data_IF_744774818354
#
_entry.id   IF_744774818354
#
_cell.length_a   1.000
_cell.length_b   1.000
_cell.length_c   1.000
_cell.angle_alpha   90.00
_cell.angle_beta   90.00
_cell.angle_gamma   90.00
#
_symmetry.space_group_name_H-M   'P 1'
#
loop_
_entity.id
_entity.type
_entity.pdbx_description
1 polymer ?
#
# COMPACT_ATOMS: atom_id res chain seq x y z
N UNK A 1 23.74 -2.60 28.95
CA UNK A 1 22.64 -3.21 28.21
C UNK A 1 23.43 -2.93 26.44
N UNK A 2 23.86 -4.03 26.14
CA UNK A 2 24.22 -3.94 24.39
C UNK A 2 23.41 -3.93 23.77
N UNK A 3 24.18 -2.68 22.80
CA UNK A 3 23.02 -2.45 21.45
C UNK A 3 22.98 -4.07 20.70
N UNK A 4 21.65 -4.59 20.75
CA UNK A 4 21.70 -6.03 19.34
C UNK A 4 21.96 -4.92 18.40
N UNK A 5 23.05 -5.26 17.73
CA UNK A 5 23.21 -4.85 16.18
C UNK A 5 22.32 -5.75 15.45
N UNK A 6 21.40 -5.15 14.97
CA UNK A 6 20.22 -5.92 14.10
C UNK A 6 21.32 -6.03 12.69
N UNK A 7 21.71 -7.03 12.78
CA UNK A 7 22.70 -7.46 11.58
C UNK A 7 21.88 -7.14 10.09
N UNK A 8 22.15 -6.36 9.13
CA UNK A 8 21.08 -5.51 8.37
C UNK A 8 21.48 -6.93 7.18
N UNK A 9 19.84 -7.44 6.47
CA UNK A 9 20.61 -8.62 5.56
C UNK A 9 21.50 -7.96 3.97
N UNK A 10 22.61 -8.58 4.28
CA UNK A 10 23.79 -7.99 3.12
C UNK A 10 23.20 -9.01 1.63
N UNK A 11 23.25 -8.34 0.89
CA UNK A 11 23.04 -8.44 -0.82
C UNK A 11 24.28 -9.60 -0.45
N UNK A 12 23.56 -11.10 -1.24
CA UNK A 12 24.41 -11.93 -1.15
C UNK A 12 24.62 -12.09 -2.71
N UNK A 13 26.05 -12.69 -3.59
CA UNK A 13 26.01 -13.03 -4.53
C UNK A 13 25.22 -14.15 -5.02
N UNK A 14 24.81 -15.04 -4.39
CA UNK A 14 23.90 -15.88 -4.14
C UNK A 14 22.11 -15.18 -4.97
N UNK A 15 22.53 -14.31 -4.47
CA UNK A 15 20.89 -14.13 -5.15
C UNK A 15 20.46 -13.82 -6.90
N UNK A 16 22.31 -13.20 -7.24
CA UNK A 16 21.78 -13.29 -8.52
C UNK A 16 21.79 -14.19 -9.52
N UNK A 17 21.92 -15.29 -8.70
CA UNK A 17 21.54 -17.03 -9.81
C UNK A 17 20.56 -17.02 -10.26
N UNK A 18 20.66 -17.66 -11.65
CA UNK A 18 19.14 -17.29 -12.81
C UNK A 18 17.89 -18.35 -12.45
N UNK A 19 17.64 -18.95 -10.91
CA UNK A 19 16.67 -18.87 -10.30
C UNK A 19 15.84 -17.77 -10.08
N UNK A 20 16.29 -16.66 -9.54
CA UNK A 20 15.96 -15.45 -9.32
C UNK A 20 16.00 -14.28 -10.32
N UNK A 21 16.29 -14.66 -11.47
CA UNK A 21 15.89 -13.66 -12.79
C UNK A 21 14.73 -13.53 -12.68
N UNK A 22 13.45 -14.29 -12.79
CA UNK A 22 11.81 -14.08 -12.83
C UNK A 22 11.64 -12.52 -11.79
N UNK A 23 11.94 -12.80 -10.39
CA UNK A 23 11.56 -12.01 -9.29
C UNK A 23 12.86 -10.40 -9.50
N UNK A 24 14.09 -10.58 -10.19
CA UNK A 24 14.74 -8.96 -10.82
C UNK A 24 14.25 -8.65 -11.74
N UNK A 25 13.31 -9.11 -12.82
CA UNK A 25 12.81 -8.83 -13.95
C UNK A 25 11.29 -8.18 -13.46
N UNK A 26 10.98 -9.14 -12.68
CA UNK A 26 9.46 -8.52 -12.15
C UNK A 26 9.76 -7.34 -11.53
N UNK A 27 10.68 -6.87 -10.16
CA UNK A 27 11.19 -6.02 -9.63
C UNK A 27 11.58 -4.58 -10.02
N UNK A 28 12.24 -5.14 -11.36
CA UNK A 28 13.14 -4.10 -12.79
C UNK A 28 11.39 -3.28 -13.21
N UNK A 29 10.92 -4.11 -13.99
CA UNK A 29 9.24 -3.97 -14.80
C UNK A 29 8.84 -2.73 -13.81
N UNK A 30 8.31 -3.35 -12.79
CA UNK A 30 7.69 -2.62 -11.62
C UNK A 30 8.60 -1.35 -11.14
N UNK A 31 9.74 -1.43 -10.69
CA UNK A 31 10.68 -0.05 -11.11
C UNK A 31 9.88 0.87 -11.80
N UNK A 32 10.49 0.35 -13.20
CA UNK A 32 10.42 0.87 -14.76
C UNK A 32 8.69 1.59 -14.65
N UNK A 33 7.20 0.73 -14.55
CA UNK A 33 6.16 1.32 -14.28
C UNK A 33 6.26 2.49 -13.13
N UNK A 34 6.71 2.44 -11.81
CA UNK A 34 6.32 3.36 -10.82
C UNK A 34 7.30 4.08 -11.53
N UNK A 35 8.06 4.77 -12.17
CA UNK A 35 8.59 5.77 -12.60
C UNK A 35 7.70 6.97 -13.35
N UNK A 36 6.79 6.29 -13.57
CA UNK A 36 5.13 7.13 -14.57
C UNK A 36 4.83 8.12 -13.54
N UNK A 37 3.84 9.16 -14.57
CA UNK A 37 3.45 10.23 -13.55
C UNK A 37 1.87 9.37 -12.69
N UNK A 38 1.57 9.95 -11.41
CA UNK A 38 0.67 9.38 -10.57
C UNK A 38 -0.64 9.03 -11.48
N UNK A 39 -0.93 9.94 -12.32
CA UNK A 39 -2.33 9.90 -12.68
C UNK A 39 -2.14 8.40 -13.72
N UNK A 40 -1.44 7.97 -14.35
CA UNK A 40 -1.18 6.81 -15.25
C UNK A 40 -0.85 5.56 -14.00
N UNK A 41 -0.80 5.82 -13.29
CA UNK A 41 -0.53 4.31 -11.83
C UNK A 41 -1.79 4.45 -11.40
N UNK A 42 -2.39 5.41 -11.43
CA UNK A 42 -4.21 5.33 -10.93
C UNK A 42 -5.04 4.65 -11.74
N UNK A 43 -4.60 5.16 -13.18
CA UNK A 43 -5.07 4.53 -13.92
C UNK A 43 -4.90 2.80 -14.13
N UNK A 44 -4.11 2.68 -14.40
CA UNK A 44 -3.36 1.11 -14.31
C UNK A 44 -3.73 0.26 -12.91
N UNK A 45 -3.91 0.94 -12.28
CA UNK A 45 -4.04 0.29 -10.63
C UNK A 45 -5.66 0.09 -10.58
N UNK A 46 -6.56 0.92 -11.49
CA UNK A 46 -7.83 0.50 -11.74
C UNK A 46 -8.29 -0.23 -12.57
N UNK A 47 -7.29 -0.47 -13.01
CA UNK A 47 -7.67 -1.93 -14.43
C UNK A 47 -6.84 -3.32 -13.67
N UNK A 48 -5.70 -2.89 -12.99
CA UNK A 48 -5.76 -4.20 -12.06
C UNK A 48 -6.61 -4.62 -10.98
N UNK A 49 -7.22 -3.65 -10.25
CA UNK A 49 -8.43 -3.78 -9.84
C UNK A 49 -9.24 -4.50 -10.63
N UNK A 50 -9.61 -3.80 -11.46
CA UNK A 50 -10.89 -4.32 -12.47
C UNK A 50 -10.64 -5.98 -12.88
N UNK A 51 -9.07 -6.10 -13.08
CA UNK A 51 -8.95 -7.72 -12.94
C UNK A 51 -9.36 -8.85 -11.77
N UNK A 52 -8.28 -7.63 -11.04
CA UNK A 52 -8.53 -8.63 -9.71
C UNK A 52 -10.32 -8.99 -9.00
N UNK A 53 -11.14 -8.02 -9.12
CA UNK A 53 -12.57 -8.56 -9.11
C UNK A 53 -13.19 -9.34 -9.86
N UNK A 54 -12.50 -9.56 -11.25
CA UNK A 54 -13.09 -10.95 -12.25
C UNK A 54 -12.40 -12.11 -11.68
N UNK A 55 -11.20 -12.48 -11.26
CA UNK A 55 -10.11 -13.51 -11.34
C UNK A 55 -10.34 -13.63 -9.88
N UNK A 56 -10.35 -12.86 -8.90
CA UNK A 56 -9.94 -12.92 -7.29
C UNK A 56 -11.23 -13.16 -6.61
N UNK A 57 -12.14 -14.29 -7.11
CA UNK A 57 -13.56 -14.82 -6.59
C UNK A 57 -13.79 -14.83 -4.98
N UNK A 58 -12.65 -15.54 -4.30
CA UNK A 58 -12.69 -16.15 -3.09
C UNK A 58 -13.08 -14.56 -1.87
N UNK A 59 -11.79 -14.14 -2.56
CA UNK A 59 -11.50 -12.58 -2.17
C UNK A 59 -12.84 -11.32 -1.94
N UNK A 60 -13.15 -11.77 -3.56
CA UNK A 60 -14.72 -10.97 -3.92
C UNK A 60 -16.01 -11.46 -2.80
N UNK A 61 -16.45 -12.88 -2.91
CA UNK A 61 -17.20 -13.32 -1.72
C UNK A 61 -16.83 -12.53 -0.25
N UNK A 62 -15.56 -12.54 0.02
CA UNK A 62 -15.58 -12.30 1.84
C UNK A 62 -15.58 -10.38 1.82
N UNK A 63 -14.92 -9.98 0.62
CA UNK A 63 -15.43 -8.61 0.62
C UNK A 63 -16.97 -7.80 0.57
N UNK A 64 -17.60 -8.70 0.06
CA UNK A 64 -19.03 -8.66 -0.52
C UNK A 64 -19.79 -8.82 0.86
N UNK A 65 -19.75 -9.72 1.45
CA UNK A 65 -20.09 -10.45 2.56
C UNK A 65 -19.72 -9.02 3.91
N UNK A 66 -18.93 -8.37 3.91
CA UNK A 66 -18.39 -7.34 5.02
C UNK A 66 -18.78 -6.60 4.43
N UNK A 67 -19.21 -5.89 3.49
CA UNK A 67 -20.21 -5.13 2.91
C UNK A 67 -21.30 -4.94 3.24
N UNK A 68 -21.85 -6.03 3.38
CA UNK A 68 -23.35 -6.24 3.78
C UNK A 68 -23.67 -6.03 5.27
N UNK A 69 -22.09 -6.91 6.24
CA UNK A 69 -22.48 -7.10 7.38
C UNK A 69 -22.19 -5.54 8.36
N UNK A 70 -21.62 -4.62 7.50
CA UNK A 70 -20.13 -3.26 7.89
C UNK A 70 -21.86 -2.41 7.48
N UNK A 71 -22.66 -2.25 6.21
CA UNK A 71 -23.17 -1.56 5.37
C UNK A 71 -24.69 -2.55 5.03
N UNK A 72 -25.71 -2.10 6.45
CA UNK A 72 -26.72 -2.82 6.14
C UNK A 72 -27.58 -2.06 5.49
N UNK A 73 -27.19 -0.73 5.69
CA UNK A 73 -28.33 0.37 5.19
C UNK A 73 -28.12 1.16 3.71
N UNK A 74 -27.20 0.35 3.45
CA UNK A 74 -26.13 0.87 1.95
C UNK A 74 -27.65 -0.14 0.54
N UNK A 75 -28.20 0.02 -0.40
CA UNK A 75 -28.48 -1.08 -1.63
C UNK A 75 -27.60 -1.77 -1.77
N UNK A 76 -28.31 -2.91 -2.66
CA UNK A 76 -27.40 -3.88 -3.37
C UNK A 76 -26.39 -3.02 -4.19
N UNK A 77 -27.09 -2.69 -4.83
CA UNK A 77 -26.31 -1.43 -6.55
C UNK A 77 -24.75 -0.45 -5.26
N UNK A 78 -25.25 0.06 -4.30
CA UNK A 78 -24.54 0.48 -3.49
C UNK A 78 -23.01 -0.32 -3.27
N UNK A 79 -23.62 -0.59 -2.70
CA UNK A 79 -22.96 -2.15 -1.99
C UNK A 79 -21.73 -2.76 -3.15
N UNK A 80 -22.48 -2.95 -3.85
CA UNK A 80 -21.80 -3.68 -5.52
C UNK A 80 -20.67 -2.69 -6.29
N UNK A 81 -21.41 -1.07 -6.08
CA UNK A 81 -20.28 -0.07 -6.32
C UNK A 81 -19.34 -0.07 -5.43
N UNK A 82 -19.72 0.22 -3.83
CA UNK A 82 -18.53 0.37 -3.10
C UNK A 82 -17.53 -0.95 -3.13
N UNK A 83 -17.95 -2.38 -3.61
CA UNK A 83 -17.01 -3.22 -3.18
C UNK A 83 -15.78 -3.00 -5.16
N UNK A 84 -16.44 -2.36 -5.77
CA UNK A 84 -15.97 -2.21 -7.10
C UNK A 84 -14.63 -1.43 -6.92
N UNK A 85 -15.05 -0.28 -5.95
CA UNK A 85 -13.75 0.55 -6.27
C UNK A 85 -13.20 0.06 -4.93
N UNK A 86 -13.57 -0.43 -3.73
CA UNK A 86 -12.39 -1.42 -3.31
C UNK A 86 -11.56 -2.15 -3.37
N UNK A 87 -12.00 -2.84 -5.23
CA UNK A 87 -10.95 -3.53 -5.45
C UNK A 87 -10.08 -2.43 -6.25
N UNK A 88 -10.71 -1.67 -7.06
CA UNK A 88 -9.81 -0.80 -7.64
C UNK A 88 -8.82 -0.20 -6.91
N UNK A 89 -9.47 0.40 -5.52
CA UNK A 89 -8.16 0.91 -4.31
C UNK A 89 -7.12 0.11 -4.29
N UNK A 90 -7.73 -1.63 -4.31
CA UNK A 90 -6.64 -2.70 -3.81
C UNK A 90 -5.38 -2.48 -5.21
N UNK A 91 -6.14 -2.75 -6.60
CA UNK A 91 -4.86 -2.70 -7.45
C UNK A 91 -4.13 -1.64 -7.55
N UNK A 92 -4.62 -0.28 -7.00
CA UNK A 92 -3.56 1.00 -6.71
C UNK A 92 -2.67 1.08 -5.75
N UNK A 93 -3.18 0.50 -4.26
CA UNK A 93 -2.10 -0.02 -3.30
C UNK A 93 -1.05 -0.75 -3.43
N UNK A 94 -1.39 -1.68 -4.84
CA UNK A 94 -0.02 -2.37 -5.21
C UNK A 94 1.07 -1.40 -5.99
N UNK A 95 0.65 -0.66 -6.43
CA UNK A 95 1.60 0.57 -7.19
C UNK A 95 2.42 1.40 -5.82
N UNK A 96 1.25 1.65 -5.67
CA UNK A 96 1.20 2.40 -3.73
C UNK A 96 2.56 1.94 -3.26
N UNK A 97 2.49 0.80 -2.85
CA UNK A 97 3.45 -0.22 -2.08
C UNK A 97 4.97 0.43 -2.51
N UNK A 98 5.17 0.03 -4.06
CA UNK A 98 6.10 0.73 -5.02
C UNK A 98 6.92 1.55 -4.81
N UNK A 99 5.89 2.63 -5.12
CA UNK A 99 5.89 4.21 -5.00
C UNK A 99 6.85 4.30 -3.40
N UNK A 100 6.26 3.55 -2.65
CA UNK A 100 6.52 3.66 -0.74
C UNK A 100 8.25 3.34 -0.93
N UNK A 101 8.65 2.23 -1.47
CA UNK A 101 10.16 1.95 -1.90
C UNK A 101 10.79 2.85 -2.76
N UNK A 102 9.97 3.14 -3.87
CA UNK A 102 11.26 4.22 -4.65
C UNK A 102 11.20 5.17 -5.18
N UNK A 103 9.87 6.14 -4.40
CA UNK A 103 9.79 7.68 -4.90
C UNK A 103 10.24 8.10 -3.72
N UNK A 104 11.86 9.24 -3.99
CA UNK A 104 11.56 10.05 -2.95
C UNK A 104 10.37 10.76 -1.80
N UNK A 105 11.00 10.91 -0.82
CA UNK A 105 9.60 11.18 0.30
C UNK A 105 9.33 12.84 -0.31
N UNK A 106 9.95 13.41 -0.88
CA UNK A 106 9.89 14.95 -1.08
C UNK A 106 8.35 14.75 -2.45
N UNK A 107 8.76 13.63 -3.31
CA UNK A 107 7.47 13.31 -4.37
C UNK A 107 6.45 12.89 -3.46
N UNK A 108 6.53 11.56 -2.65
CA UNK A 108 5.36 11.94 -1.58
C UNK A 108 4.38 12.32 -0.97
N UNK A 109 5.54 13.39 -0.39
CA UNK A 109 4.62 14.26 0.50
C UNK A 109 3.56 15.31 -0.69
N UNK A 110 3.52 15.09 -1.51
CA UNK A 110 2.82 16.24 -2.40
C UNK A 110 1.88 15.44 -2.60
N UNK A 111 1.63 14.16 -2.38
CA UNK A 111 0.46 13.63 -2.31
C UNK A 111 -0.35 12.85 -1.77
N UNK A 112 0.16 13.67 -0.46
CA UNK A 112 -0.28 13.22 0.82
C UNK A 112 -0.31 14.73 1.71
N UNK A 113 -1.57 14.76 2.64
CA UNK A 113 -2.14 15.73 3.87
C UNK A 113 -1.57 14.31 5.05
N UNK A 114 -1.32 15.39 6.76
CA UNK A 114 -0.65 14.48 7.17
C UNK A 114 -1.93 15.79 8.43
N UNK A 115 -2.87 14.86 9.00
CA UNK A 115 -3.73 15.90 9.72
C UNK A 115 -3.47 15.25 11.41
N UNK A 116 -3.45 15.72 12.67
CA UNK A 116 -3.03 15.46 14.05
C UNK A 116 -1.72 15.17 14.48
N UNK A 117 -0.66 16.08 13.33
CA UNK A 117 0.93 15.87 13.51
C UNK A 117 0.85 16.42 14.70
N UNK A 118 0.58 17.31 14.97
CA UNK A 118 1.21 18.52 16.77
C UNK A 118 0.78 17.77 17.88
N UNK A 119 -0.26 16.47 17.93
CA UNK A 119 -0.50 15.16 18.92
C UNK A 119 1.06 14.80 19.08
N UNK A 120 1.63 14.43 18.07
CA UNK A 120 3.15 13.60 18.12
C UNK A 120 4.04 14.71 18.34
N UNK A 121 3.84 15.32 18.05
CA UNK A 121 4.87 16.83 18.62
C UNK A 121 4.68 17.31 19.78
N UNK A 122 4.05 17.20 20.65
CA UNK A 122 3.61 17.59 21.70
C UNK A 122 4.00 16.40 22.91
N UNK A 123 3.79 15.18 22.08
CA UNK A 123 4.15 14.06 23.41
C UNK A 123 5.90 14.15 23.35
N UNK A 124 6.10 14.28 22.14
CA UNK A 124 7.73 14.50 22.04
C UNK A 124 8.52 15.16 23.10
N UNK A 125 7.73 16.91 22.58
CA UNK A 125 7.85 17.92 23.62
C UNK A 125 8.16 17.70 25.28
N UNK A 126 7.04 16.58 25.72
CA UNK A 126 6.99 16.07 27.03
C UNK A 126 7.91 15.09 27.35
N UNK A 127 8.37 14.33 26.48
CA UNK A 127 9.24 13.07 26.86
C UNK A 127 7.93 12.08 26.57
N UNK A 128 7.05 11.86 26.26
CA UNK A 128 6.39 10.63 26.71
C UNK A 128 6.30 10.03 25.46
N UNK A 129 6.43 8.82 25.05
CA UNK A 129 6.49 7.39 24.63
C UNK A 129 5.55 7.44 23.51
N UNK A 130 4.80 7.54 21.99
CA UNK A 130 4.01 7.38 21.67
C UNK A 130 3.68 5.88 21.20
N UNK A 131 2.57 5.14 21.11
CA UNK A 131 2.16 4.27 20.09
C UNK A 131 1.52 4.48 19.00
N UNK A 132 1.81 4.22 17.82
CA UNK A 132 1.26 4.50 16.50
C UNK A 132 0.56 3.37 16.05
N UNK A 133 -1.13 3.26 15.84
CA UNK A 133 -1.74 2.53 15.72
C UNK A 133 -2.22 2.52 14.32
N UNK A 134 -1.91 1.53 13.52
CA UNK A 134 -2.26 2.05 11.88
C UNK A 134 -3.34 0.76 11.68
N UNK A 135 -4.22 1.04 10.49
CA UNK A 135 -4.85 -0.23 10.12
C UNK A 135 -4.39 -0.14 8.72
N UNK A 136 -5.29 -1.68 8.59
CA UNK A 136 -4.76 -2.08 7.09
C UNK A 136 -5.28 -1.48 6.13
N UNK A 137 -5.40 -0.31 5.76
CA UNK A 137 -6.17 0.59 4.69
C UNK A 137 -5.15 0.32 3.36
N UNK A 138 -5.85 0.57 2.66
CA UNK A 138 -5.32 0.19 0.94
C UNK A 138 -3.89 1.10 1.23
N UNK A 139 -4.05 2.23 1.78
CA UNK A 139 -2.67 3.37 1.19
C UNK A 139 -1.63 3.46 2.86
N UNK A 140 -2.24 2.16 3.09
CA UNK A 140 -0.98 2.19 4.51
C UNK A 140 0.53 2.25 4.54
N UNK A 141 1.03 1.87 3.18
CA UNK A 141 2.44 2.27 2.19
C UNK A 141 2.61 3.37 2.70
N UNK A 142 1.61 4.36 1.94
CA UNK A 142 2.28 5.81 1.77
C UNK A 142 2.31 6.60 3.01
N UNK A 143 1.88 5.77 4.39
CA UNK A 143 1.09 6.50 5.81
C UNK A 143 2.86 6.20 6.35
N UNK A 144 3.12 5.35 6.25
CA UNK A 144 4.47 4.64 6.84
C UNK A 144 5.77 5.27 6.03
N UNK A 145 5.69 5.61 4.61
CA UNK A 145 7.29 6.02 4.21
C UNK A 145 6.92 7.51 4.43
N UNK A 146 6.18 8.39 4.79
CA UNK A 146 6.00 10.10 5.33
C UNK A 146 6.70 9.86 6.81
#
# INVERSE_FOLDING_TARGET
MTEAQMDRPRLKASFLHPRFWPLWLGLGLLWLIVQLPFCVLLVIGRALGAIMYRVATDRKKIASRNLELCFPHLSAAERKRLLKENFASTGIAFFEMAMSWWWSKKRLARLAHVEGLEHLQNAQEKGEGVILMALHFTTLEIGAAL
#
